data_IF_226701663038
#
_entry.id   IF_226701663038
#
_cell.length_a   1.000
_cell.length_b   1.000
_cell.length_c   1.000
_cell.angle_alpha   90.00
_cell.angle_beta   90.00
_cell.angle_gamma   90.00
#
_symmetry.space_group_name_H-M   'P 1'
#
loop_
_entity.id
_entity.type
_entity.pdbx_description
1 polymer ?
#
# COMPACT_ATOMS: atom_id res chain seq x y z
N UNK A 1 0.61 9.77 -3.88
CA UNK A 1 0.75 9.67 -2.57
C UNK A 1 0.43 8.86 -1.70
N UNK A 2 -0.94 8.86 -1.90
CA UNK A 2 -1.83 7.65 -1.01
C UNK A 2 -1.56 6.10 -1.32
N UNK A 3 -1.51 5.31 -0.07
CA UNK A 3 -1.58 4.12 -0.62
C UNK A 3 -2.92 3.71 0.00
N UNK A 4 -3.72 2.70 -0.87
CA UNK A 4 -4.89 2.32 -0.26
C UNK A 4 -5.25 0.84 0.27
N UNK A 5 -5.79 1.06 1.29
CA UNK A 5 -5.60 0.02 2.73
C UNK A 5 -7.01 -0.54 3.13
N UNK A 6 -7.67 -1.79 3.25
CA UNK A 6 -9.14 -1.87 3.40
C UNK A 6 -9.31 -1.16 4.95
N UNK A 7 -10.45 -0.99 4.92
CA UNK A 7 -11.41 -0.48 6.36
C UNK A 7 -11.29 -1.77 7.86
N UNK A 8 -10.66 -1.52 8.34
CA UNK A 8 -10.53 -2.36 9.24
C UNK A 8 -12.32 -2.10 10.56
N UNK A 9 -13.15 -3.65 10.82
CA UNK A 9 -14.52 -3.48 11.14
C UNK A 9 -14.43 -4.01 12.25
N UNK A 10 -13.35 -3.93 13.52
CA UNK A 10 -13.20 -5.21 14.66
C UNK A 10 -13.35 -7.01 14.08
N UNK A 11 -12.27 -7.15 12.99
CA UNK A 11 -11.72 -8.69 12.81
C UNK A 11 -10.58 -8.42 13.79
N UNK A 12 -10.44 -9.62 14.81
CA UNK A 12 -9.25 -9.99 15.30
C UNK A 12 -8.16 -10.23 14.41
N UNK A 13 -8.43 -11.25 13.30
CA UNK A 13 -7.35 -11.45 12.24
C UNK A 13 -7.04 -10.65 11.23
N UNK A 14 -7.32 -10.02 10.87
CA UNK A 14 -6.96 -8.22 10.23
C UNK A 14 -5.30 -7.74 10.29
N UNK A 15 -4.70 -8.36 9.60
CA UNK A 15 -3.17 -8.05 9.16
C UNK A 15 -2.93 -7.22 8.19
N UNK A 16 -3.69 -6.13 7.68
CA UNK A 16 -3.25 -5.48 6.15
C UNK A 16 -2.56 -4.56 6.87
N UNK A 17 -2.31 -3.87 7.88
CA UNK A 17 -1.24 -3.06 8.33
C UNK A 17 -0.09 -4.20 8.61
N UNK A 18 -0.15 -4.96 8.87
CA UNK A 18 1.03 -6.23 9.25
C UNK A 18 1.84 -6.48 7.92
N UNK A 19 1.10 -6.62 6.50
CA UNK A 19 1.41 -6.71 5.47
C UNK A 19 2.05 -5.75 4.55
N UNK A 20 1.64 -4.23 5.20
CA UNK A 20 2.18 -3.11 4.58
C UNK A 20 3.15 -2.75 4.94
N UNK A 21 3.91 -3.82 5.98
CA UNK A 21 5.24 -3.09 6.80
C UNK A 21 6.69 -3.87 5.58
N UNK A 22 6.43 -4.65 4.84
CA UNK A 22 7.54 -4.67 3.71
C UNK A 22 7.54 -3.99 3.14
N UNK A 23 6.56 -3.39 2.66
CA UNK A 23 6.50 -2.56 1.74
C UNK A 23 6.75 -0.99 1.82
N UNK A 24 6.50 -0.70 2.82
CA UNK A 24 6.93 0.47 3.46
C UNK A 24 8.60 0.16 3.82
N UNK A 25 9.21 -0.66 3.92
CA UNK A 25 10.62 -0.62 4.33
C UNK A 25 10.68 -0.62 3.07
N UNK A 26 10.66 -0.67 1.42
CA UNK A 26 11.16 -0.52 0.25
C UNK A 26 10.88 0.30 -0.20
N UNK A 27 9.85 1.23 0.40
CA UNK A 27 9.94 2.80 0.06
C UNK A 27 11.23 3.49 0.61
N UNK A 28 11.53 2.65 1.97
CA UNK A 28 12.97 4.21 1.91
C UNK A 28 14.47 3.99 1.29
N UNK A 29 14.54 2.79 0.52
CA UNK A 29 15.12 3.15 -0.46
C UNK A 29 14.88 3.49 -2.07
N UNK A 30 13.65 4.31 -2.18
CA UNK A 30 13.07 4.84 -3.59
C UNK A 30 13.24 6.05 -3.52
N UNK A 31 14.18 6.56 -4.31
CA UNK A 31 14.32 7.96 -4.68
C UNK A 31 12.69 8.53 -4.57
N UNK A 32 12.00 8.50 -5.41
CA UNK A 32 10.81 9.07 -5.61
C UNK A 32 9.15 7.87 -5.50
N UNK A 33 9.04 7.94 -5.12
CA UNK A 33 7.94 7.24 -4.35
C UNK A 33 6.76 7.44 -5.36
N UNK A 34 6.63 8.47 -5.31
CA UNK A 34 5.34 8.90 -6.90
C UNK A 34 5.68 7.79 -8.23
N UNK A 35 7.27 7.70 -8.52
CA UNK A 35 7.40 6.30 -9.67
C UNK A 35 7.08 5.25 -9.20
N UNK A 36 6.75 4.93 -7.92
CA UNK A 36 6.15 2.95 -7.08
C UNK A 36 4.77 3.18 -7.10
N UNK A 37 4.59 4.52 -6.42
CA UNK A 37 2.90 4.85 -5.98
C UNK A 37 1.95 4.75 -7.43
N UNK A 38 2.25 5.25 -8.19
CA UNK A 38 1.41 5.91 -9.57
C UNK A 38 1.32 4.52 -10.59
N UNK A 39 2.12 3.65 -9.87
CA UNK A 39 2.13 2.14 -11.20
C UNK A 39 1.11 1.35 -10.90
N UNK A 40 0.86 1.51 -9.44
CA UNK A 40 -0.03 0.72 -8.60
C UNK A 40 -1.96 1.31 -8.59
N UNK A 41 -1.58 2.95 -8.75
CA UNK A 41 -3.19 3.73 -9.37
C UNK A 41 -3.50 3.51 -10.56
N UNK A 42 -3.14 2.83 -11.65
CA UNK A 42 -3.68 2.57 -12.99
C UNK A 42 -4.12 1.15 -12.67
N UNK A 43 -3.46 -0.06 -12.14
CA UNK A 43 -3.74 -0.97 -11.85
C UNK A 43 -5.15 -0.86 -10.92
N UNK A 44 -5.24 -0.25 -10.20
CA UNK A 44 -7.13 -0.28 -9.58
C UNK A 44 -8.18 0.06 -10.49
N UNK A 45 -7.63 1.15 -11.39
CA UNK A 45 -8.98 1.49 -12.51
C UNK A 45 -9.74 0.61 -13.67
N UNK A 46 -8.85 -0.63 -13.31
CA UNK A 46 -9.65 -2.17 -13.83
C UNK A 46 -10.34 -2.71 -13.27
N UNK A 47 -11.21 -2.49 -12.00
CA UNK A 47 -12.29 -2.71 -11.53
C UNK A 47 -13.34 -1.79 -11.30
#
# INVERSE_FOLDING_TARGET
NAIPITSWFSDPLDTDLLDLLPFLDSLRFTQDVRSVLSRNLHQQSLW
#
